data_IF_317170502079
#
_entry.id   IF_317170502079
#
_cell.length_a   1.000
_cell.length_b   1.000
_cell.length_c   1.000
_cell.angle_alpha   90.00
_cell.angle_beta   90.00
_cell.angle_gamma   90.00
#
_symmetry.space_group_name_H-M   'P 1'
#
loop_
_entity.id
_entity.type
_entity.pdbx_description
1 polymer ?
#
# COMPACT_ATOMS: atom_id res chain seq x y z
N UNK A 1 24.20 -6.84 -12.02
CA UNK A 1 24.45 -7.00 -10.73
C UNK A 1 25.27 -5.93 -10.62
N UNK A 2 26.46 -5.90 -10.79
CA UNK A 2 26.85 -4.76 -10.13
C UNK A 2 26.18 -2.94 -10.63
N UNK A 3 25.46 -2.87 -11.07
CA UNK A 3 24.65 -2.03 -11.73
C UNK A 3 23.94 -1.31 -10.90
N UNK A 4 23.40 -2.51 -10.03
CA UNK A 4 21.99 -2.53 -9.20
C UNK A 4 22.65 -1.73 -7.78
N UNK A 5 23.99 -2.77 -7.53
CA UNK A 5 24.80 -2.35 -6.11
C UNK A 5 25.15 -0.88 -6.20
N UNK A 6 25.75 -0.29 -6.90
CA UNK A 6 26.40 0.96 -7.21
C UNK A 6 25.39 1.53 -7.44
N UNK A 7 24.34 1.75 -7.76
CA UNK A 7 23.29 2.97 -8.05
C UNK A 7 22.53 2.41 -6.85
N UNK A 8 22.58 1.72 -6.25
CA UNK A 8 22.06 1.47 -4.39
C UNK A 8 23.05 2.32 -3.32
N UNK A 9 24.45 1.92 -3.78
CA UNK A 9 25.47 2.39 -2.82
C UNK A 9 25.22 3.98 -2.88
N UNK A 10 25.80 4.84 -4.36
CA UNK A 10 25.12 5.88 -4.73
C UNK A 10 24.06 6.26 -3.68
N UNK A 11 22.86 5.85 -4.18
CA UNK A 11 22.15 6.51 -2.95
C UNK A 11 21.95 6.62 -1.61
N UNK A 12 22.65 5.28 -1.40
CA UNK A 12 22.57 5.32 -0.08
C UNK A 12 23.33 6.27 0.56
N UNK A 13 24.80 6.72 0.61
CA UNK A 13 25.53 7.99 0.47
C UNK A 13 24.83 9.38 0.67
N UNK A 14 24.10 9.28 -0.35
CA UNK A 14 23.53 10.72 -0.43
C UNK A 14 22.26 10.59 0.66
N UNK A 15 21.99 9.66 0.65
CA UNK A 15 20.50 9.50 1.84
C UNK A 15 21.25 9.74 3.26
N UNK A 16 22.42 9.07 3.76
CA UNK A 16 23.08 9.41 4.96
C UNK A 16 23.27 10.76 5.37
N UNK A 17 23.77 11.33 3.63
CA UNK A 17 24.33 12.67 3.90
C UNK A 17 23.30 13.71 4.06
N UNK A 18 21.71 13.60 3.80
CA UNK A 18 20.66 13.88 4.25
C UNK A 18 20.63 13.94 6.11
N UNK A 19 21.29 12.80 6.68
CA UNK A 19 21.14 12.85 8.39
C UNK A 19 19.81 11.24 8.42
N UNK A 20 19.51 10.72 7.19
CA UNK A 20 18.67 9.34 7.35
C UNK A 20 19.93 8.29 8.27
N UNK A 21 19.23 7.31 8.59
CA UNK A 21 19.90 6.31 8.77
C UNK A 21 18.90 5.22 9.40
N UNK A 22 19.64 4.05 8.26
CA UNK A 22 18.85 3.02 8.68
C UNK A 22 18.59 2.21 10.11
N UNK A 23 17.32 1.78 10.89
CA UNK A 23 17.59 1.32 11.98
C UNK A 23 17.09 0.02 12.15
N UNK A 24 16.06 -0.68 11.18
CA UNK A 24 15.68 -1.89 10.93
C UNK A 24 15.35 -2.38 9.62
N UNK A 25 15.80 -3.57 9.53
CA UNK A 25 15.54 -4.44 8.22
C UNK A 25 14.39 -5.71 8.92
N UNK A 26 13.89 -6.02 8.03
CA UNK A 26 12.52 -7.53 7.88
C UNK A 26 11.63 -7.72 9.60
N UNK A 27 11.37 -5.87 9.45
CA UNK A 27 11.21 -5.85 10.79
C UNK A 27 9.50 -6.24 11.04
N UNK A 28 9.44 -7.40 12.11
CA UNK A 28 7.60 -7.88 12.24
C UNK A 28 7.00 -6.78 12.89
N UNK A 29 5.50 -6.23 12.50
CA UNK A 29 4.72 -5.59 12.59
C UNK A 29 3.30 -6.31 13.49
N UNK A 30 2.59 -6.12 14.41
CA UNK A 30 1.26 -6.52 14.91
C UNK A 30 0.59 -5.35 15.15
N UNK A 31 -0.27 -5.12 15.13
CA UNK A 31 -1.14 -4.12 15.49
C UNK A 31 -2.92 -4.62 15.72
N UNK A 32 -3.47 -4.44 16.65
CA UNK A 32 -4.55 -4.52 16.92
C UNK A 32 -5.40 -4.27 16.31
N UNK A 33 -6.61 -4.44 15.72
CA UNK A 33 -7.81 -3.91 15.17
C UNK A 33 -9.05 -4.29 15.37
N UNK A 34 -9.77 -3.66 16.52
CA UNK A 34 -10.48 -4.56 17.25
C UNK A 34 -10.64 -5.47 17.43
N UNK A 35 -11.41 -6.84 17.28
CA UNK A 35 -11.20 -7.87 17.67
C UNK A 35 -9.93 -9.01 16.98
N UNK A 36 -9.83 -8.23 16.09
CA UNK A 36 -8.51 -8.73 14.94
C UNK A 36 -6.99 -8.29 14.71
N UNK A 37 -6.23 -8.68 14.53
CA UNK A 37 -4.91 -8.20 14.19
C UNK A 37 -4.22 -8.18 12.96
N UNK A 38 -3.80 -6.91 12.75
CA UNK A 38 -2.57 -6.88 11.87
C UNK A 38 -1.08 -7.44 11.99
N UNK A 39 -1.02 -8.31 10.91
CA UNK A 39 0.14 -9.03 11.06
C UNK A 39 1.31 -8.41 9.76
N UNK A 40 2.30 -7.60 9.76
CA UNK A 40 2.86 -7.91 8.69
C UNK A 40 4.69 -8.07 8.49
N UNK A 41 5.41 -7.81 7.66
CA UNK A 41 6.70 -7.72 7.71
C UNK A 41 7.34 -6.41 6.86
N UNK A 42 7.97 -5.55 7.73
CA UNK A 42 8.31 -4.00 6.82
C UNK A 42 9.79 -4.93 6.52
N UNK A 43 10.15 -4.20 5.30
CA UNK A 43 11.16 -4.55 4.33
C UNK A 43 12.83 -3.78 5.42
N UNK A 44 12.12 -1.81 5.67
CA UNK A 44 13.49 -1.22 5.83
C UNK A 44 12.75 -0.59 6.44
N UNK A 45 12.84 -0.16 7.85
CA UNK A 45 12.68 0.88 8.20
C UNK A 45 14.18 2.11 9.27
N UNK A 46 13.85 3.30 8.59
CA UNK A 46 14.66 4.51 9.04
C UNK A 46 14.33 5.37 10.03
N UNK A 47 15.17 5.86 10.37
CA UNK A 47 15.13 7.28 10.83
C UNK A 47 15.41 8.53 10.48
N UNK A 48 14.84 9.44 9.95
CA UNK A 48 15.41 10.73 9.37
C UNK A 48 15.68 11.87 10.22
N UNK A 49 16.53 12.50 9.63
CA UNK A 49 17.04 13.70 10.51
C UNK A 49 16.53 14.23 11.55
N UNK A 50 15.50 14.77 10.85
CA UNK A 50 14.01 15.37 11.76
C UNK A 50 13.42 14.41 12.93
N UNK A 51 14.04 13.19 13.09
CA UNK A 51 13.07 12.30 13.82
C UNK A 51 11.98 11.40 13.60
N UNK A 52 11.37 11.69 11.91
CA UNK A 52 10.52 11.11 11.86
C UNK A 52 10.68 9.45 11.37
N UNK A 53 10.10 8.61 11.39
CA UNK A 53 10.21 7.37 11.14
C UNK A 53 10.07 7.58 9.28
N UNK A 54 10.71 6.75 8.91
CA UNK A 54 11.07 6.41 7.07
C UNK A 54 10.28 4.80 7.03
N UNK A 55 9.56 4.65 6.28
CA UNK A 55 9.14 2.93 6.22
C UNK A 55 9.70 2.79 4.91
N UNK A 56 10.68 1.75 3.94
CA UNK A 56 10.64 1.92 3.02
C UNK A 56 10.55 0.32 2.64
N UNK A 57 10.30 0.32 1.11
CA UNK A 57 9.30 -0.74 0.68
C UNK A 57 10.38 -1.07 -0.47
N UNK A 58 11.01 -2.24 -0.87
CA UNK A 58 11.99 -2.56 -1.95
C UNK A 58 11.25 -2.93 -3.17
N UNK A 59 11.22 -2.37 -4.44
CA UNK A 59 10.48 -2.57 -5.38
C UNK A 59 11.85 -2.49 -6.80
N UNK A 60 11.89 -4.14 -7.51
CA UNK A 60 12.91 -4.07 -8.71
C UNK A 60 12.15 -4.20 -10.15
N UNK A 61 10.86 -3.50 -10.34
CA UNK A 61 10.42 -3.66 -11.23
C UNK A 61 10.46 -2.29 -12.46
N UNK A 62 10.02 -1.73 -13.22
CA UNK A 62 10.18 -0.11 -13.96
C UNK A 62 10.11 0.86 -12.77
N UNK A 63 10.64 1.87 -13.37
CA UNK A 63 10.44 3.37 -12.67
C UNK A 63 9.12 3.70 -12.60
N UNK A 64 8.86 3.85 -14.16
CA UNK A 64 7.65 4.70 -14.39
C UNK A 64 6.41 3.19 -13.36
N UNK A 65 6.75 1.72 -13.35
CA UNK A 65 5.54 1.38 -12.34
C UNK A 65 5.41 1.73 -10.72
N UNK A 66 6.39 1.77 -10.03
CA UNK A 66 6.58 2.15 -9.00
C UNK A 66 6.52 3.61 -8.63
N UNK A 67 6.21 4.65 -9.99
CA UNK A 67 6.03 5.45 -9.77
C UNK A 67 4.10 6.41 -10.18
N UNK A 68 3.77 5.16 -10.82
CA UNK A 68 2.34 4.99 -11.04
C UNK A 68 1.86 4.34 -9.34
N UNK A 69 2.32 3.68 -8.50
CA UNK A 69 1.80 2.97 -7.44
C UNK A 69 1.80 4.27 -6.65
N UNK A 70 2.34 5.50 -6.47
CA UNK A 70 2.55 6.60 -5.71
C UNK A 70 0.63 7.27 -5.98
N UNK A 71 0.52 7.43 -7.16
CA UNK A 71 -0.40 8.51 -8.03
C UNK A 71 -1.70 8.37 -7.56
N UNK A 72 -2.22 7.06 -6.76
CA UNK A 72 -3.39 6.52 -6.53
C UNK A 72 -2.60 5.76 -5.30
N UNK A 73 -2.88 6.09 -4.28
CA UNK A 73 -2.68 5.43 -2.83
C UNK A 73 -3.60 4.85 -2.25
N UNK A 74 -5.05 4.56 -3.33
CA UNK A 74 -6.13 4.05 -2.37
C UNK A 74 -5.94 2.62 -3.32
N UNK A 75 -5.73 2.76 -4.67
CA UNK A 75 -5.91 1.47 -5.08
C UNK A 75 -4.25 0.65 -4.54
N UNK A 76 -3.20 0.91 -4.19
CA UNK A 76 -1.88 0.59 -4.24
C UNK A 76 -1.85 0.72 -2.32
N UNK A 77 -2.28 0.07 -1.54
CA UNK A 77 -2.34 0.33 -0.20
C UNK A 77 -1.42 -0.50 0.78
N UNK A 78 -0.25 -1.10 0.13
CA UNK A 78 1.40 -1.46 0.64
C UNK A 78 1.76 -0.62 1.63
N UNK A 79 1.83 0.62 1.32
CA UNK A 79 2.43 1.57 2.16
C UNK A 79 1.55 2.28 2.91
N UNK A 80 0.25 2.17 3.01
CA UNK A 80 -0.57 2.40 4.14
C UNK A 80 -0.58 1.36 5.06
N UNK A 81 -0.83 0.11 4.62
CA UNK A 81 -0.79 -1.05 5.29
C UNK A 81 0.72 -1.14 6.46
N UNK A 82 1.76 -0.56 5.76
CA UNK A 82 2.89 -0.66 6.74
C UNK A 82 3.18 0.13 7.42
N UNK A 83 2.35 1.56 7.10
CA UNK A 83 1.84 2.39 7.94
C UNK A 83 1.04 1.99 9.42
N UNK A 84 0.37 1.10 9.42
CA UNK A 84 -0.91 0.87 9.97
C UNK A 84 0.09 0.19 11.20
N UNK A 85 1.30 -0.84 10.59
CA UNK A 85 2.03 -1.24 11.45
C UNK A 85 2.83 -0.86 12.54
N UNK A 86 2.88 0.43 12.36
CA UNK A 86 3.74 0.94 13.60
C UNK A 86 2.77 1.86 14.08
N UNK A 87 3.31 2.16 15.26
CA UNK A 87 1.92 2.97 16.53
C UNK A 87 2.30 4.56 16.11
N UNK A 88 2.77 5.18 15.09
CA UNK A 88 3.47 6.23 14.96
C UNK A 88 2.77 7.19 13.90
N UNK A 89 2.11 8.66 14.34
CA UNK A 89 1.08 9.52 13.05
C UNK A 89 1.94 10.26 12.75
N UNK A 90 3.60 10.59 12.76
CA UNK A 90 4.41 11.35 11.97
C UNK A 90 4.96 10.84 10.76
N UNK A 91 5.22 9.03 10.63
CA UNK A 91 5.39 8.45 9.61
C UNK A 91 5.49 8.63 8.62
N UNK A 92 6.07 9.16 7.60
CA UNK A 92 6.80 8.66 6.15
C UNK A 92 6.98 6.94 5.57
N UNK A 93 6.36 6.79 4.71
CA UNK A 93 6.48 5.39 3.42
C UNK A 93 7.27 5.73 1.78
N UNK A 94 7.75 5.07 1.60
CA UNK A 94 8.26 5.37 0.40
C UNK A 94 8.42 3.95 0.12
N UNK A 95 8.89 3.96 -1.53
CA UNK A 95 9.18 2.47 -2.42
C UNK A 95 10.41 3.16 -2.78
N UNK A 96 11.51 2.55 -2.10
CA UNK A 96 12.85 2.36 -2.95
C UNK A 96 12.95 1.75 -4.45
N UNK A 97 13.19 2.33 -5.32
CA UNK A 97 13.27 1.45 -6.63
C UNK A 97 14.53 1.17 -7.27
N UNK A 98 14.57 0.20 -7.13
CA UNK A 98 16.33 -0.66 -7.44
C UNK A 98 16.55 -0.99 -8.62
N UNK A 99 17.35 -0.21 -9.37
CA UNK A 99 16.82 -0.84 -11.01
C UNK A 99 18.07 -0.80 -11.89
N UNK A 100 18.72 -1.90 -12.38
CA UNK A 100 19.85 -1.97 -13.35
C UNK A 100 19.87 -0.50 -14.30
N UNK A 101 19.09 0.02 -15.05
CA UNK A 101 19.44 0.77 -16.42
C UNK A 101 19.40 2.35 -15.57
N UNK A 102 18.44 2.29 -14.39
CA UNK A 102 17.91 3.64 -14.26
C UNK A 102 18.22 4.35 -12.98
N UNK A 103 19.02 3.44 -12.03
CA UNK A 103 19.68 3.18 -10.65
C UNK A 103 18.78 3.14 -9.76
N UNK A 104 18.90 3.66 -8.63
CA UNK A 104 17.98 3.63 -7.67
C UNK A 104 17.09 5.31 -7.34
N UNK A 105 16.12 4.69 -6.69
CA UNK A 105 15.52 5.99 -6.93
C UNK A 105 14.29 5.81 -5.29
N UNK A 106 14.17 7.01 -5.03
CA UNK A 106 12.99 6.67 -3.70
C UNK A 106 11.51 7.60 -4.41
N UNK A 107 10.73 6.70 -4.00
CA UNK A 107 9.21 7.59 -4.20
C UNK A 107 8.72 7.11 -2.73
N UNK A 108 8.00 8.25 -2.49
CA UNK A 108 7.64 8.43 -1.32
C UNK A 108 5.99 8.84 -1.51
N UNK A 109 4.91 7.91 -0.61
CA UNK A 109 3.80 8.73 -0.79
C UNK A 109 3.59 9.46 0.37
N UNK A 110 3.08 10.14 -0.43
CA UNK A 110 2.11 11.71 0.58
C UNK A 110 1.16 11.06 1.09
N UNK A 111 0.81 11.79 2.13
CA UNK A 111 -0.43 11.93 3.55
C UNK A 111 -0.38 10.43 3.58
N UNK A 112 0.50 9.47 3.52
CA UNK A 112 0.31 8.27 4.07
C UNK A 112 -0.41 7.52 5.26
N UNK A 113 -0.50 8.64 6.38
CA UNK A 113 -1.16 8.37 7.87
C UNK A 113 -2.64 8.55 7.42
N UNK A 114 -2.76 9.82 6.46
CA UNK A 114 -4.67 9.41 5.79
C UNK A 114 -5.48 8.20 5.50
N UNK A 115 -4.12 7.51 4.35
CA UNK A 115 -4.41 6.62 3.34
C UNK A 115 -4.67 5.08 4.56
N UNK A 116 -3.68 5.26 5.49
CA UNK A 116 -3.49 4.62 6.63
C UNK A 116 -4.76 4.40 7.22
N UNK A 117 -5.58 5.76 7.93
CA UNK A 117 -6.35 5.55 8.34
C UNK A 117 -7.62 5.23 7.82
N UNK A 118 -7.67 5.70 6.46
CA UNK A 118 -8.95 5.05 5.21
C UNK A 118 -8.74 3.45 5.43
N UNK A 119 -7.41 3.05 5.11
CA UNK A 119 -7.07 1.86 4.87
C UNK A 119 -8.31 0.76 6.47
N UNK A 120 -7.57 1.19 7.72
CA UNK A 120 -8.28 1.00 8.48
C UNK A 120 -9.73 0.68 8.88
N UNK A 121 -9.85 1.94 8.63
CA UNK A 121 -12.02 2.53 8.55
C UNK A 121 -12.40 1.32 7.64
N UNK A 122 -12.00 1.05 6.50
CA UNK A 122 -12.29 0.16 5.37
C UNK A 122 -12.58 -1.08 5.82
N UNK A 123 -11.37 -1.90 6.13
CA UNK A 123 -11.29 -2.96 6.73
C UNK A 123 -11.99 -3.50 7.87
N UNK A 124 -12.39 -2.30 9.30
CA UNK A 124 -13.11 -2.68 10.16
C UNK A 124 -14.73 -2.60 9.59
N UNK A 125 -15.21 -1.79 8.81
CA UNK A 125 -16.43 -1.56 8.04
C UNK A 125 -16.81 -2.94 7.67
N UNK A 126 -15.56 -3.52 6.40
CA UNK A 126 -15.78 -4.79 5.89
C UNK A 126 -16.43 -6.06 6.54
N UNK A 127 -15.05 -6.00 7.63
CA UNK A 127 -15.25 -6.93 8.66
C UNK A 127 -16.67 -7.12 9.77
N UNK A 128 -17.19 -5.67 10.26
CA UNK A 128 -18.41 -5.67 10.87
C UNK A 128 -19.89 -6.49 9.66
N UNK A 129 -19.69 -5.96 8.38
CA UNK A 129 -20.29 -6.22 7.37
C UNK A 129 -20.70 -7.88 7.36
N UNK A 130 -19.47 -8.41 7.19
CA UNK A 130 -19.45 -9.71 7.71
C UNK A 130 -20.14 -10.60 8.79
N UNK A 131 -19.55 -10.01 9.68
CA UNK A 131 -20.12 -10.74 10.92
C UNK A 131 -21.92 -10.48 11.28
N UNK A 132 -22.12 -9.48 10.46
CA UNK A 132 -23.50 -9.42 10.52
C UNK A 132 -24.06 -9.93 9.09
N UNK A 133 -23.30 -10.36 8.67
CA UNK A 133 -24.31 -11.43 7.63
C UNK A 133 -24.28 -10.85 6.31
N UNK A 134 -23.92 -9.96 5.70
CA UNK A 134 -23.89 -8.95 4.41
C UNK A 134 -23.12 -10.16 3.91
N UNK A 135 -23.49 -9.88 2.52
CA UNK A 135 -22.66 -10.48 1.35
C UNK A 135 -21.38 -9.70 0.87
N UNK A 136 -20.51 -10.90 0.75
CA UNK A 136 -19.31 -10.13 0.14
C UNK A 136 -19.65 -10.53 -1.38
N UNK A 137 -19.90 -9.28 -1.96
CA UNK A 137 -19.74 -9.04 -3.56
C UNK A 137 -18.49 -8.90 -3.73
N UNK A 138 -18.26 -9.26 -5.43
CA UNK A 138 -16.73 -9.14 -5.78
C UNK A 138 -17.04 -7.52 -6.24
N UNK A 139 -16.00 -6.94 -5.59
CA UNK A 139 -15.78 -5.18 -5.94
C UNK A 139 -14.51 -5.15 -6.89
N UNK A 140 -14.05 -6.03 -7.33
CA UNK A 140 -12.82 -5.15 -8.26
C UNK A 140 -13.32 -4.84 -9.55
N UNK A 141 -12.46 -3.60 -10.03
CA UNK A 141 -13.05 -2.91 -11.15
C UNK A 141 -11.84 -3.19 -12.23
N UNK A 142 -12.32 -2.24 -13.50
CA UNK A 142 -11.05 -2.16 -14.25
C UNK A 142 -10.27 -3.25 -14.75
N UNK A 143 -9.07 -2.75 -14.74
CA UNK A 143 -7.76 -3.66 -15.23
C UNK A 143 -7.40 -4.78 -13.91
N UNK A 144 -8.01 -4.73 -13.26
CA UNK A 144 -7.11 -5.50 -12.13
C UNK A 144 -7.90 -7.01 -12.53
N UNK A 145 -9.57 -6.59 -13.00
CA UNK A 145 -10.24 -7.89 -13.23
C UNK A 145 -9.70 -8.67 -14.54
N UNK A 146 -8.88 -7.76 -15.59
CA UNK A 146 -8.49 -8.83 -16.53
C UNK A 146 -7.32 -9.73 -16.58
N UNK A 147 -6.76 -9.52 -15.42
CA UNK A 147 -5.47 -10.51 -15.26
C UNK A 147 -5.99 -11.20 -13.90
N UNK A 148 -7.02 -11.44 -13.21
CA UNK A 148 -7.63 -11.80 -12.09
C UNK A 148 -7.66 -13.26 -12.21
N UNK A 149 -7.06 -13.81 -11.37
CA UNK A 149 -6.54 -15.50 -11.22
C UNK A 149 -8.15 -15.95 -10.76
N UNK A 150 -8.81 -15.45 -10.00
CA UNK A 150 -9.92 -15.76 -9.31
C UNK A 150 -11.48 -15.60 -10.56
N UNK A 151 -11.01 -15.02 -11.38
CA UNK A 151 -12.23 -14.45 -12.31
C UNK A 151 -13.20 -15.43 -12.57
N UNK A 152 -12.85 -16.56 -12.97
CA UNK A 152 -13.76 -17.44 -13.12
C UNK A 152 -14.52 -18.00 -11.99
N UNK A 153 -13.77 -18.14 -11.03
CA UNK A 153 -14.64 -18.50 -9.71
C UNK A 153 -15.77 -17.40 -9.11
N UNK A 154 -15.29 -16.35 -9.17
CA UNK A 154 -15.93 -15.15 -9.13
C UNK A 154 -17.06 -14.56 -9.51
N UNK A 155 -17.54 -14.53 -11.25
CA UNK A 155 -18.29 -14.69 -12.22
C UNK A 155 -18.78 -13.37 -11.87
N UNK A 156 -17.95 -12.66 -11.26
CA UNK A 156 -18.83 -10.97 -11.73
C UNK A 156 -19.51 -10.30 -12.81
N UNK A 157 -18.69 -11.29 -14.01
CA UNK A 157 -19.29 -10.60 -15.32
C UNK A 157 -20.79 -11.44 -15.46
N UNK A 158 -21.24 -12.25 -14.53
CA UNK A 158 -22.45 -12.81 -14.41
C UNK A 158 -23.46 -12.72 -13.52
N UNK A 159 -23.21 -11.17 -13.08
CA UNK A 159 -24.17 -10.89 -11.90
C UNK A 159 -24.81 -9.45 -12.21
N UNK A 160 -26.16 -10.27 -12.54
CA UNK A 160 -27.01 -8.74 -12.80
C UNK A 160 -26.79 -7.70 -11.57
N UNK A 161 -26.71 -6.53 -12.35
CA UNK A 161 -26.49 -4.93 -11.62
C UNK A 161 -28.58 -5.21 -11.12
N UNK A 162 -28.60 -4.99 -10.02
CA UNK A 162 -29.85 -4.83 -9.20
C UNK A 162 -30.58 -3.30 -10.24
N UNK A 163 -31.63 -3.47 -10.94
CA UNK A 163 -31.95 -2.14 -11.22
C UNK A 163 -32.49 -1.71 -10.31
N UNK A 164 -31.61 -0.32 -10.82
CA UNK A 164 -32.39 1.28 -9.95
C UNK A 164 -33.55 1.44 -10.29
N UNK A 165 -34.35 1.51 -8.75
CA UNK A 165 -35.46 1.75 -8.95
C UNK A 165 -36.34 2.89 -9.96
N UNK A 166 -36.31 2.73 -10.96
CA UNK A 166 -36.81 4.34 -11.43
C UNK A 166 -37.73 5.11 -10.61
N UNK A 167 -37.41 6.15 -10.24
CA UNK A 167 -38.86 6.73 -9.79
C UNK A 167 -39.89 7.24 -10.85
N UNK A 168 -40.71 6.37 -10.96
CA UNK A 168 -41.59 6.98 -11.80
C UNK A 168 -43.06 7.20 -11.00
N UNK A 169 -43.62 8.39 -11.24
CA UNK A 169 -44.81 9.00 -11.04
C UNK A 169 -44.92 9.17 -9.84
N UNK A 170 -44.81 10.56 -9.82
CA UNK A 170 -45.27 12.00 -8.55
C UNK A 170 -46.66 12.95 -9.61
N UNK A 171 -47.72 12.10 -10.44
CA UNK A 171 -48.41 12.74 -11.09
C UNK A 171 -49.78 13.25 -9.48
#
# INVERSE_FOLDING_TARGET
>A
WPAVRDGYLDWLADYDATGGHFERAEAEGVTPLGAWQLHGRLDRVDRGADGQTLVIDYKTESRQRTADRIKDGAEDTQLAFYAALLPDDSLRAAYLNVGERDGTKLYEQQDVTALRDRLLAGIQSDLQRIADGHAMPALGEGSACDWCAARGLCRKDSWAVPATPTEEGAT
#
